data_IF_930023968097
#
_entry.id   IF_930023968097
#
_cell.length_a   1.000
_cell.length_b   1.000
_cell.length_c   1.000
_cell.angle_alpha   90.00
_cell.angle_beta   90.00
_cell.angle_gamma   90.00
#
_symmetry.space_group_name_H-M   'P 1'
#
loop_
_entity.id
_entity.type
_entity.pdbx_description
1 polymer ?
#
# COMPACT_ATOMS: atom_id res chain seq x y z
N UNK A 1 26.34 -1.76 -4.11
CA UNK A 1 24.97 -2.13 -5.28
C UNK A 1 24.01 -2.55 -3.79
N UNK A 2 24.41 -3.13 -3.11
CA UNK A 2 23.26 -3.53 -1.70
C UNK A 2 23.06 -2.80 -0.70
N UNK A 3 23.46 -1.26 -0.74
CA UNK A 3 23.15 -0.09 -0.07
C UNK A 3 22.55 0.64 -0.92
N UNK A 4 22.41 0.74 -2.09
CA UNK A 4 21.93 1.75 -3.22
C UNK A 4 20.33 1.01 -3.21
N UNK A 5 20.82 -0.29 -3.56
CA UNK A 5 19.28 -1.19 -3.71
C UNK A 5 18.13 -0.40 -2.33
N UNK A 6 18.58 -0.75 -1.62
CA UNK A 6 18.06 -0.60 -0.50
C UNK A 6 17.40 0.86 -0.11
N UNK A 7 18.23 1.55 -0.25
CA UNK A 7 18.01 3.00 -0.36
C UNK A 7 16.18 3.27 -1.40
N UNK A 8 16.86 2.32 -2.85
CA UNK A 8 15.23 2.20 -3.64
C UNK A 8 14.35 2.29 -2.82
N UNK A 9 14.78 0.90 -2.34
CA UNK A 9 13.30 0.11 -1.45
C UNK A 9 12.69 1.44 -0.26
N UNK A 10 13.46 1.41 0.61
CA UNK A 10 12.72 2.80 2.09
C UNK A 10 12.39 3.67 1.14
N UNK A 11 13.07 4.35 -0.23
CA UNK A 11 12.25 5.12 -1.06
C UNK A 11 11.00 5.47 -0.98
N UNK A 12 10.61 4.06 -1.76
CA UNK A 12 9.36 3.08 -2.40
C UNK A 12 8.38 3.45 -1.55
N UNK A 13 8.99 2.67 -0.02
CA UNK A 13 7.97 2.91 0.91
C UNK A 13 7.50 3.96 1.96
N UNK A 14 8.27 5.05 1.28
CA UNK A 14 8.08 6.26 2.02
C UNK A 14 6.68 6.71 1.55
N UNK A 15 6.45 7.19 0.60
CA UNK A 15 5.15 7.16 -0.23
C UNK A 15 4.14 6.54 0.68
N UNK A 16 4.41 5.28 1.29
CA UNK A 16 2.95 4.84 2.10
C UNK A 16 3.29 4.94 3.57
N UNK A 17 4.26 5.44 3.97
CA UNK A 17 5.09 5.92 5.61
C UNK A 17 4.38 7.46 5.60
N UNK A 18 4.21 7.79 4.16
CA UNK A 18 3.63 9.17 4.60
C UNK A 18 2.41 9.35 3.96
N UNK A 19 1.64 8.18 3.81
CA UNK A 19 0.41 8.35 3.37
C UNK A 19 -0.79 8.97 4.03
N UNK A 20 -0.53 9.27 5.13
CA UNK A 20 -1.34 10.27 6.11
C UNK A 20 -0.90 11.15 6.56
N UNK A 21 -0.05 11.69 6.23
CA UNK A 21 1.07 12.81 6.46
C UNK A 21 0.56 14.41 5.54
N UNK A 22 -0.14 14.98 6.20
CA UNK A 22 -0.48 16.57 5.05
C UNK A 22 0.38 17.14 4.54
N UNK A 23 1.80 17.07 5.45
CA UNK A 23 3.34 17.73 4.78
C UNK A 23 3.52 16.85 3.37
N UNK A 24 3.00 15.86 3.03
CA UNK A 24 3.32 15.35 1.96
C UNK A 24 2.30 15.32 0.70
N UNK A 25 1.56 16.23 1.10
CA UNK A 25 0.01 16.56 -0.02
C UNK A 25 0.59 16.40 -1.39
N UNK A 26 -0.28 15.58 -2.15
CA UNK A 26 -0.50 15.29 -3.49
C UNK A 26 -0.61 16.35 -4.48
N UNK A 27 -0.87 15.84 -6.12
CA UNK A 27 -1.38 17.14 -6.49
C UNK A 27 -2.76 18.21 -6.37
N UNK A 28 -3.33 17.30 -5.63
CA UNK A 28 -4.85 17.83 -5.21
C UNK A 28 -4.81 18.96 -3.87
N UNK A 29 -3.35 18.72 -3.29
CA UNK A 29 -3.41 19.73 -1.53
C UNK A 29 -3.81 18.70 -0.77
N UNK A 30 -3.91 17.23 -0.77
CA UNK A 30 -4.41 16.58 0.54
C UNK A 30 -3.01 15.09 0.21
N UNK A 31 -3.05 14.43 1.28
CA UNK A 31 -2.17 13.76 1.68
C UNK A 31 -2.51 11.85 0.47
N UNK A 32 -1.81 11.35 0.36
CA UNK A 32 -2.70 10.55 -0.23
C UNK A 32 -3.14 9.06 0.08
N UNK A 33 -4.19 9.61 1.32
CA UNK A 33 -4.86 8.76 2.09
C UNK A 33 -5.74 9.91 2.66
N UNK A 34 -6.44 10.32 2.34
CA UNK A 34 -7.40 11.31 3.05
C UNK A 34 -9.11 10.95 2.69
N UNK A 35 -9.88 11.54 3.68
CA UNK A 35 -11.16 11.68 3.88
C UNK A 35 -11.71 12.43 3.14
N UNK A 36 -11.10 13.60 2.58
CA UNK A 36 -11.64 14.79 1.57
C UNK A 36 -10.72 14.99 0.36
N UNK A 37 -10.52 14.06 -0.46
CA UNK A 37 -9.86 14.38 -1.47
C UNK A 37 -11.09 15.33 -2.67
N UNK A 38 -10.67 16.20 -2.98
CA UNK A 38 -11.31 16.83 -4.08
C UNK A 38 -11.63 16.97 -5.23
N UNK A 39 -12.73 16.53 -5.75
CA UNK A 39 -13.36 15.57 -7.21
C UNK A 39 -14.05 16.81 -7.80
N UNK A 40 -14.59 17.02 -8.79
CA UNK A 40 -15.58 17.88 -9.43
C UNK A 40 -16.98 17.20 -8.84
N UNK A 41 -17.17 16.88 -8.60
CA UNK A 41 -18.44 16.43 -7.73
C UNK A 41 -19.06 16.74 -6.19
N UNK A 42 -17.69 17.26 -5.62
CA UNK A 42 -17.41 17.37 -3.91
C UNK A 42 -15.98 16.85 -3.79
N UNK A 43 -16.22 15.93 -2.69
CA UNK A 43 -15.39 15.21 -1.93
C UNK A 43 -15.94 13.69 -2.00
N UNK A 44 -14.32 13.16 -2.36
CA UNK A 44 -14.26 11.79 -2.02
C UNK A 44 -13.40 10.95 -0.97
N UNK A 45 -13.40 9.93 -0.44
CA UNK A 45 -12.42 9.62 0.36
C UNK A 45 -11.59 8.00 0.17
N UNK A 46 -10.73 7.80 0.37
CA UNK A 46 -9.79 6.57 0.05
C UNK A 46 -9.01 5.88 1.21
N UNK A 47 -9.80 6.35 2.57
CA UNK A 47 -9.19 5.61 3.74
C UNK A 47 -10.79 5.74 4.26
N UNK A 48 -10.46 4.84 5.74
CA UNK A 48 -11.90 4.58 6.91
C UNK A 48 -12.26 5.83 6.96
N UNK A 49 -14.00 6.57 7.38
CA UNK A 49 -14.21 7.43 8.13
C UNK A 49 -13.64 7.70 9.57
N UNK A 50 -13.28 6.44 10.20
CA UNK A 50 -12.67 6.17 11.38
C UNK A 50 -11.33 5.43 11.09
N UNK A 51 -10.46 5.76 12.04
CA UNK A 51 -9.33 4.92 11.52
C UNK A 51 -8.95 3.77 12.40
N UNK A 52 -8.79 2.58 12.18
CA UNK A 52 -9.33 1.51 13.40
C UNK A 52 -7.83 0.54 12.54
N UNK A 53 -7.64 -0.22 13.54
CA UNK A 53 -6.27 -1.30 13.29
C UNK A 53 -6.96 -2.56 12.13
N UNK A 54 -6.23 -3.09 11.71
CA UNK A 54 -6.39 -4.17 10.77
C UNK A 54 -7.28 -5.25 11.61
N UNK A 55 -8.34 -5.07 11.42
CA UNK A 55 -9.24 -6.54 12.07
C UNK A 55 -10.26 -6.94 10.94
N UNK A 56 -11.26 -8.04 11.18
CA UNK A 56 -12.03 -8.07 9.92
C UNK A 56 -13.20 -7.08 9.84
N UNK A 57 -13.54 -6.70 10.68
CA UNK A 57 -14.50 -5.91 10.36
C UNK A 57 -14.26 -4.24 9.64
N UNK A 58 -12.83 -3.94 9.75
CA UNK A 58 -12.37 -2.63 9.08
C UNK A 58 -11.67 -3.17 8.28
N UNK A 59 -11.86 -4.52 7.75
CA UNK A 59 -11.26 -4.86 6.29
C UNK A 59 -12.49 -5.20 5.02
N UNK A 60 -13.42 -5.49 5.86
CA UNK A 60 -15.19 -5.54 5.38
C UNK A 60 -15.22 -4.20 5.08
N UNK A 61 -14.94 -3.75 5.81
CA UNK A 61 -15.95 -2.27 5.45
C UNK A 61 -14.87 -1.22 4.48
N UNK A 62 -13.49 -1.56 4.71
CA UNK A 62 -12.40 -1.01 3.58
C UNK A 62 -12.87 -1.63 1.99
N UNK A 63 -13.09 -2.75 1.79
CA UNK A 63 -14.04 -3.16 0.86
C UNK A 63 -14.81 -2.81 -0.26
N UNK A 64 -16.03 -2.76 1.15
CA UNK A 64 -17.24 -2.01 0.99
C UNK A 64 -16.94 -0.39 -0.15
N UNK A 65 -16.26 0.09 1.19
CA UNK A 65 -16.00 1.68 0.59
C UNK A 65 -15.25 1.55 -0.62
N UNK A 66 -14.30 0.68 -0.94
CA UNK A 66 -13.50 0.71 -2.10
C UNK A 66 -14.39 0.25 -2.99
N UNK A 67 -15.18 -0.22 -3.12
CA UNK A 67 -16.61 -0.49 -4.03
C UNK A 67 -17.99 0.46 -4.14
N UNK A 68 -17.46 1.37 -3.20
CA UNK A 68 -18.48 2.02 -3.59
C UNK A 68 -18.18 3.65 -4.02
N UNK A 69 -16.42 3.46 -4.52
CA UNK A 69 -15.43 4.71 -4.82
C UNK A 69 -16.03 5.02 -6.25
N UNK A 70 -15.97 6.60 -6.43
CA UNK A 70 -17.26 7.24 -7.66
C UNK A 70 -15.51 7.87 -8.34
N UNK A 71 -16.36 8.12 -9.43
CA UNK A 71 -15.13 9.04 -10.53
C UNK A 71 -15.40 10.79 -9.68
N UNK A 72 -14.35 11.83 -11.16
CA UNK A 72 -14.48 12.55 -10.50
C UNK A 72 -16.22 13.93 -10.65
N UNK A 73 -16.93 13.19 -11.68
CA UNK A 73 -18.41 13.24 -11.85
C UNK A 73 -19.27 12.69 -10.93
N UNK A 74 -18.87 11.87 -9.89
CA UNK A 74 -19.66 11.30 -8.98
C UNK A 74 -20.34 9.94 -9.57
N UNK A 75 -19.92 8.64 -10.52
CA UNK A 75 -20.38 8.20 -11.04
C UNK A 75 -19.37 6.64 -10.63
N UNK A 76 -20.26 5.43 -10.27
CA UNK A 76 -19.07 4.26 -9.65
C UNK A 76 -18.35 3.97 -10.59
N UNK A 77 -16.84 3.01 -9.86
CA UNK A 77 -16.34 2.79 -10.92
C UNK A 77 -15.96 1.35 -10.81
N UNK A 78 -16.70 1.07 -9.95
CA UNK A 78 -16.86 -0.83 -9.36
C UNK A 78 -15.10 -1.23 -9.53
N UNK A 79 -14.91 -0.08 -8.27
CA UNK A 79 -13.39 -0.78 -8.08
C UNK A 79 -13.36 -1.65 -6.81
N UNK A 80 -12.38 -2.51 -7.01
CA UNK A 80 -12.42 -4.02 -6.37
C UNK A 80 -10.85 -3.94 -5.57
N UNK A 81 -10.84 -4.31 -4.39
CA UNK A 81 -9.61 -4.75 -3.82
C UNK A 81 -8.61 -5.74 -4.07
N UNK A 82 -7.45 -6.22 -4.58
CA UNK A 82 -6.96 -6.75 -5.17
C UNK A 82 -5.66 -7.37 -4.45
N UNK A 83 -4.93 -6.75 -3.43
CA UNK A 83 -3.82 -7.02 -2.84
C UNK A 83 -3.80 -5.79 -1.63
N UNK A 84 -3.50 -6.49 -0.19
CA UNK A 84 -3.49 -5.98 0.83
C UNK A 84 -1.84 -5.99 0.84
N UNK A 85 -0.91 -4.54 1.44
CA UNK A 85 0.01 -4.05 1.49
C UNK A 85 0.21 -3.69 3.23
N UNK A 86 1.44 -4.50 3.82
CA UNK A 86 1.45 -4.56 5.96
C UNK A 86 2.39 -4.53 5.90
N UNK A 87 3.03 -3.98 7.19
CA UNK A 87 4.03 -4.09 7.94
C UNK A 87 4.45 -5.19 8.46
N UNK A 88 5.66 -5.90 8.78
CA UNK A 88 5.60 -7.17 9.06
C UNK A 88 5.18 -7.25 11.08
N UNK A 89 4.57 -6.33 11.51
CA UNK A 89 3.65 -6.66 12.69
C UNK A 89 2.13 -7.12 12.50
N UNK A 90 1.64 -7.16 11.44
CA UNK A 90 0.73 -7.47 11.04
C UNK A 90 0.19 -8.39 10.32
N UNK A 91 1.52 -9.39 9.94
CA UNK A 91 1.76 -10.82 9.57
C UNK A 91 0.92 -11.73 9.43
N UNK A 92 0.87 -11.95 10.73
CA UNK A 92 -0.06 -12.88 11.56
C UNK A 92 -1.59 -12.82 11.57
N UNK A 93 -1.68 -11.65 11.81
CA UNK A 93 -3.15 -11.44 11.58
C UNK A 93 -3.83 -11.31 10.51
N UNK A 94 -3.08 -10.74 9.21
CA UNK A 94 -3.33 -11.23 7.92
C UNK A 94 -3.64 -12.40 7.28
N UNK A 95 -2.60 -13.54 8.22
CA UNK A 95 -2.77 -14.65 7.49
C UNK A 95 -4.13 -15.50 8.15
N UNK A 96 -3.91 -15.06 9.48
CA UNK A 96 -5.56 -15.71 10.04
C UNK A 96 -6.99 -14.80 9.42
N UNK A 97 -6.80 -13.27 9.32
CA UNK A 97 -7.91 -13.17 8.37
C UNK A 97 -8.40 -13.70 6.78
N UNK A 98 -7.10 -14.18 6.10
CA UNK A 98 -6.90 -14.26 5.09
C UNK A 98 -7.13 -15.44 4.59
N UNK A 99 -6.55 -16.39 5.81
CA UNK A 99 -6.86 -17.79 4.98
C UNK A 99 -7.42 -18.92 6.50
N UNK A 100 -8.25 -18.10 7.36
CA UNK A 100 -9.09 -19.04 7.99
C UNK A 100 -10.35 -19.10 7.52
N UNK A 101 -11.40 -20.02 7.40
CA UNK A 101 -12.53 -20.66 7.07
C UNK A 101 -13.41 -20.53 7.20
N UNK A 102 -13.01 -20.54 8.95
CA UNK A 102 -14.21 -19.68 9.78
C UNK A 102 -13.78 -18.47 9.97
N UNK A 103 -14.82 -17.40 10.74
CA UNK A 103 -14.75 -16.25 11.29
C UNK A 103 -13.63 -15.99 12.47
N UNK A 104 -12.70 -15.03 12.59
CA UNK A 104 -11.74 -15.11 13.40
C UNK A 104 -12.38 -14.56 15.13
N UNK A 105 -11.94 -15.09 15.96
CA UNK A 105 -12.83 -14.72 16.98
C UNK A 105 -13.60 -14.74 17.69
N UNK A 106 -14.50 -15.29 17.18
CA UNK A 106 -16.10 -16.16 17.59
C UNK A 106 -16.29 -17.57 17.89
N UNK A 107 -16.87 -17.65 18.67
CA UNK A 107 -17.13 -19.36 19.11
C UNK A 107 -18.19 -20.55 18.21
N UNK A 108 -18.94 -19.01 17.53
CA UNK A 108 -19.90 -19.29 16.34
C UNK A 108 -19.09 -19.95 15.49
N UNK A 109 -19.56 -21.40 14.23
CA UNK A 109 -19.30 -21.91 13.23
C UNK A 109 -19.74 -20.54 12.09
N UNK A 110 -19.32 -19.56 12.26
CA UNK A 110 -19.40 -18.09 11.15
C UNK A 110 -18.69 -18.70 10.10
N UNK A 111 -18.98 -18.52 8.75
CA UNK A 111 -18.04 -18.69 7.83
C UNK A 111 -17.38 -17.35 6.99
N UNK A 112 -15.75 -17.09 6.76
CA UNK A 112 -15.04 -16.11 6.87
C UNK A 112 -15.31 -15.61 5.60
N UNK A 113 -16.24 -14.08 5.12
CA UNK A 113 -16.87 -13.83 3.78
C UNK A 113 -15.73 -13.29 3.07
N UNK A 114 -15.00 -13.08 3.50
CA UNK A 114 -13.48 -12.44 2.75
C UNK A 114 -12.88 -13.43 2.33
N UNK A 115 -12.60 -14.72 2.87
CA UNK A 115 -12.23 -16.00 2.20
C UNK A 115 -12.72 -16.92 1.05
N UNK A 116 -14.32 -16.78 1.41
CA UNK A 116 -15.15 -17.12 1.05
C UNK A 116 -16.21 -16.91 -0.31
N UNK A 117 -15.66 -15.16 -0.18
CA UNK A 117 -15.76 -14.83 -1.90
C UNK A 117 -14.65 -14.41 -2.08
N UNK A 118 -13.25 -14.70 -1.93
CA UNK A 118 -12.14 -14.69 -2.56
C UNK A 118 -11.61 -13.13 -3.05
N UNK A 119 -12.36 -12.13 -1.79
CA UNK A 119 -12.19 -10.60 -2.14
C UNK A 119 -11.04 -9.92 -2.21
N UNK A 120 -9.86 -10.26 -1.80
CA UNK A 120 -8.91 -9.80 -2.20
C UNK A 120 -7.80 -11.24 -2.70
N UNK A 121 -7.96 -11.43 -4.14
CA UNK A 121 -7.50 -12.70 -5.02
C UNK A 121 -5.79 -12.85 -4.91
N UNK A 122 -5.30 -11.43 -4.66
CA UNK A 122 -3.58 -11.53 -4.73
C UNK A 122 -3.29 -11.28 -3.07
N UNK A 123 -4.47 -11.63 -2.48
CA UNK A 123 -3.29 -11.92 -0.54
C UNK A 123 -3.29 -10.63 0.01
N UNK A 124 -1.94 -10.96 0.80
CA UNK A 124 -1.30 -9.77 1.81
C UNK A 124 0.46 -10.06 0.67
N UNK A 125 0.75 -8.84 0.97
CA UNK A 125 2.67 -8.62 0.83
C UNK A 125 3.20 -7.77 2.17
N UNK A 126 3.47 -8.50 2.20
CA UNK A 126 4.54 -7.77 3.75
C UNK A 126 5.98 -6.62 3.42
N UNK A 127 5.99 -5.47 3.69
CA UNK A 127 6.83 -4.61 3.43
C UNK A 127 7.41 -4.25 4.47
N UNK A 128 8.42 -4.81 4.71
CA UNK A 128 9.66 -4.26 6.12
C UNK A 128 10.02 -2.89 6.03
N UNK A 129 9.92 -1.92 5.01
CA UNK A 129 9.82 -0.77 5.50
C UNK A 129 9.10 0.39 5.92
N UNK A 130 7.62 -0.37 6.18
CA UNK A 130 6.78 0.43 6.15
C UNK A 130 7.47 0.70 8.04
N UNK A 131 7.13 1.74 8.77
CA UNK A 131 7.57 2.38 9.75
C UNK A 131 6.09 2.42 10.81
N UNK A 132 5.05 2.27 10.43
CA UNK A 132 3.69 2.20 10.92
C UNK A 132 3.34 0.98 11.40
N UNK A 133 2.87 0.51 12.57
CA UNK A 133 3.05 -1.14 12.63
C UNK A 133 2.13 -1.99 12.57
N UNK A 134 0.88 -0.62 12.88
CA UNK A 134 -0.68 -0.80 12.76
C UNK A 134 -1.20 -0.26 11.13
N UNK A 135 -0.86 0.24 10.44
CA UNK A 135 -1.36 0.34 9.37
C UNK A 135 -1.34 -0.43 8.14
N UNK A 136 -2.08 -0.36 7.32
CA UNK A 136 -2.44 -1.24 6.61
C UNK A 136 -2.93 -0.68 4.97
N UNK A 137 -2.85 -0.96 4.05
CA UNK A 137 -3.43 0.05 2.67
C UNK A 137 -3.69 -1.23 1.47
N UNK A 138 -4.93 -1.27 1.23
CA UNK A 138 -5.76 -2.00 -0.31
C UNK A 138 -5.31 -1.37 -1.50
N UNK A 139 -4.17 -2.41 -2.17
CA UNK A 139 -4.27 -1.92 -3.77
C UNK A 139 -5.51 -2.37 -4.24
N UNK A 140 -6.19 -1.51 -5.23
CA UNK A 140 -7.24 -1.79 -6.30
C UNK A 140 -6.82 -2.18 -7.43
N UNK A 141 -8.08 -2.41 -8.32
CA UNK A 141 -7.64 -2.76 -9.46
C UNK A 141 -7.76 -1.41 -10.49
N UNK A 142 -7.98 -0.36 -10.22
CA UNK A 142 -8.00 0.90 -11.10
C UNK A 142 -6.99 1.00 -11.91
N UNK A 143 -6.86 1.39 -12.79
CA UNK A 143 -5.64 1.25 -12.97
C UNK A 143 -4.75 3.23 -13.42
N UNK A 144 -3.40 3.06 -13.39
CA UNK A 144 -3.03 4.17 -13.51
C UNK A 144 -2.62 4.87 -11.88
N UNK A 145 -2.63 3.67 -10.62
CA UNK A 145 -2.22 3.96 -9.52
C UNK A 145 -0.90 4.30 -9.22
N UNK A 146 -0.17 3.84 -8.16
CA UNK A 146 1.57 4.53 -7.45
C UNK A 146 2.76 3.80 -8.61
N UNK A 147 3.49 4.58 -9.53
CA UNK A 147 3.70 3.88 -10.65
C UNK A 147 5.56 3.93 -10.22
N UNK A 148 5.87 3.34 -10.21
CA UNK A 148 7.91 3.99 -10.09
C UNK A 148 8.43 3.84 -11.65
N UNK A 149 9.02 4.75 -11.79
CA UNK A 149 9.85 5.20 -12.90
C UNK A 149 11.56 5.32 -12.81
N UNK A 150 11.91 4.42 -13.53
CA UNK A 150 13.54 4.73 -13.48
C UNK A 150 14.11 5.02 -14.85
N UNK A 151 14.79 6.66 -14.24
CA UNK A 151 15.30 7.36 -14.92
C UNK A 151 16.72 6.96 -15.65
N UNK A 152 17.72 6.58 -14.89
CA UNK A 152 18.93 6.05 -15.24
C UNK A 152 19.07 4.69 -13.93
N UNK A 153 19.20 3.35 -14.67
CA UNK A 153 19.73 2.44 -13.90
C UNK A 153 20.94 2.60 -13.06
N UNK A 154 21.13 1.78 -12.25
CA UNK A 154 22.23 1.81 -11.27
C UNK A 154 23.47 1.22 -12.20
N UNK A 155 24.62 2.23 -12.19
CA UNK A 155 26.10 1.39 -13.34
C UNK A 155 26.69 1.29 -12.52
N UNK A 156 27.62 0.57 -11.95
CA UNK A 156 28.99 0.31 -11.64
C UNK A 156 29.72 0.82 -12.34
N UNK A 157 31.08 1.21 -12.29
CA UNK A 157 31.99 1.48 -13.12
C UNK A 157 33.62 1.35 -12.26
N UNK A 158 34.43 1.06 -12.78
CA UNK A 158 35.80 0.94 -11.90
C UNK A 158 36.97 1.18 -12.88
N UNK A 159 37.59 2.18 -12.84
CA UNK A 159 39.41 2.79 -13.05
C UNK A 159 40.64 2.53 -12.30
N UNK A 160 41.06 2.06 -13.29
CA UNK A 160 42.48 2.20 -12.57
C UNK A 160 43.22 3.48 -12.39
N UNK A 161 43.96 4.53 -11.81
CA UNK A 161 44.79 5.13 -11.93
C UNK A 161 46.09 4.57 -12.12
N UNK A 162 46.40 5.29 -13.30
CA UNK A 162 48.00 4.63 -13.72
C UNK A 162 48.93 5.54 -13.08
N UNK A 163 48.71 6.70 -12.18
CA UNK A 163 49.58 7.53 -11.19
C UNK A 163 49.79 7.29 -10.02
N UNK A 164 48.65 6.60 -9.25
CA UNK A 164 48.89 6.20 -7.49
C UNK A 164 48.91 4.43 -7.83
N UNK A 165 48.76 3.72 -8.93
CA UNK A 165 47.74 2.39 -9.10
C UNK A 165 46.92 2.04 -8.52
N UNK A 166 46.12 3.37 -7.80
CA UNK A 166 45.23 2.87 -7.15
C UNK A 166 43.67 2.54 -8.12
N UNK A 167 43.29 1.64 -7.45
CA UNK A 167 41.30 1.76 -8.37
C UNK A 167 40.43 2.40 -7.67
N UNK A 168 39.70 3.04 -8.85
CA UNK A 168 38.72 3.83 -8.51
C UNK A 168 37.33 3.30 -8.67
N UNK A 169 36.35 3.22 -7.56
CA UNK A 169 35.35 2.82 -8.01
C UNK A 169 33.95 4.07 -8.17
N UNK A 170 33.13 3.64 -8.61
CA UNK A 170 32.13 5.03 -9.06
C UNK A 170 30.72 3.77 -9.25
N UNK A 171 30.01 4.82 -8.68
CA UNK A 171 28.35 3.87 -8.46
C UNK A 171 27.68 4.42 -8.46
#
# INVERSE_FOLDING_TARGET
>A
ARSMANTKQVKAANVLNNAFSSSSAGGDGKELCATDHPIVAGTDRNELSTAADLNETSLEQSLIDIAAMTDERGLKIAARGVKMIIPSALQFTAERLMKSSGRTGTADNDINAVVSKGMVPQGYAVNHYLTDTDAFFIKTDVPNGLKHFVRAPMKTAMEGDFTTGNVRYKA
#
